data_IF_080955197727
#
_entry.id   IF_080955197727
#
_cell.length_a   1.000
_cell.length_b   1.000
_cell.length_c   1.000
_cell.angle_alpha   90.00
_cell.angle_beta   90.00
_cell.angle_gamma   90.00
#
_symmetry.space_group_name_H-M   'P 1'
#
loop_
_entity.id
_entity.type
_entity.pdbx_description
1 polymer ?
#
# COMPACT_ATOMS: atom_id res chain seq x y z
N UNK A 1 -6.03 0.45 11.06
CA UNK A 1 -4.84 0.51 11.91
C UNK A 1 -4.05 0.13 11.95
N UNK A 2 -2.47 1.09 12.21
CA UNK A 2 -1.48 0.64 13.20
C UNK A 2 -1.00 0.61 14.17
N UNK A 3 -0.78 -0.51 15.22
CA UNK A 3 -0.53 -0.72 16.38
C UNK A 3 0.89 -0.78 16.93
N UNK A 4 1.22 -0.22 17.48
CA UNK A 4 2.69 0.38 18.19
C UNK A 4 4.01 -0.05 17.18
N UNK A 5 4.69 -0.56 17.01
CA UNK A 5 5.96 -0.21 16.21
C UNK A 5 5.30 -0.92 14.53
N UNK A 6 4.08 -1.43 14.24
CA UNK A 6 3.25 -1.42 13.15
C UNK A 6 3.23 -0.34 12.66
N UNK A 7 2.82 1.44 13.38
CA UNK A 7 2.53 2.38 12.97
C UNK A 7 4.30 3.13 11.82
N UNK A 8 4.82 2.20 12.10
CA UNK A 8 6.05 2.63 11.03
C UNK A 8 5.80 1.96 9.31
N UNK A 9 5.02 0.58 9.59
CA UNK A 9 4.96 0.34 8.01
C UNK A 9 4.00 1.31 7.40
N UNK A 10 2.70 2.11 7.87
CA UNK A 10 1.85 3.21 8.17
C UNK A 10 2.17 4.08 6.54
N UNK A 11 3.22 4.16 6.65
CA UNK A 11 3.96 5.28 5.43
C UNK A 11 3.92 4.13 4.00
N UNK A 12 4.49 2.94 4.33
CA UNK A 12 4.71 2.07 2.88
C UNK A 12 3.42 1.62 2.40
N UNK A 13 2.24 1.57 3.19
CA UNK A 13 0.93 0.87 2.84
C UNK A 13 0.30 2.41 2.27
N UNK A 14 0.59 3.12 2.81
CA UNK A 14 -0.41 4.58 1.98
C UNK A 14 0.54 5.11 1.03
N UNK A 15 1.24 4.54 0.62
CA UNK A 15 1.62 5.08 -1.12
C UNK A 15 1.38 3.55 -1.73
N UNK A 16 0.88 2.85 -1.38
CA UNK A 16 0.76 1.77 -2.11
C UNK A 16 -1.30 2.00 -3.07
N UNK A 17 -0.90 1.11 -3.98
CA UNK A 17 -1.84 1.78 -5.19
C UNK A 17 -3.16 1.20 -4.30
N UNK A 18 -4.73 2.22 -4.66
CA UNK A 18 -6.01 1.85 -3.94
C UNK A 18 -6.37 2.05 -4.69
N UNK A 19 -7.76 1.06 -4.59
CA UNK A 19 -9.16 0.87 -5.50
C UNK A 19 -9.90 1.34 -4.80
N UNK A 20 -11.00 1.64 -5.71
CA UNK A 20 -12.26 2.62 -5.08
C UNK A 20 -13.73 1.98 -5.73
N UNK A 21 -14.87 2.24 -5.39
CA UNK A 21 -16.13 2.32 -5.94
C UNK A 21 -16.76 3.67 -6.24
N UNK A 22 -17.03 4.41 -7.35
CA UNK A 22 -17.25 5.58 -7.28
C UNK A 22 -18.49 5.75 -8.04
N UNK A 23 -19.49 7.13 -7.17
CA UNK A 23 -20.70 7.22 -7.63
C UNK A 23 -20.59 8.69 -8.28
N UNK A 24 -20.36 8.53 -9.79
CA UNK A 24 -20.28 9.37 -10.45
C UNK A 24 -22.02 10.00 -11.29
N UNK A 25 -21.74 11.43 -10.90
CA UNK A 25 -23.47 12.26 -11.55
C UNK A 25 -23.20 13.24 -12.43
N UNK A 26 -23.69 12.95 -13.60
CA UNK A 26 -23.67 13.85 -14.53
C UNK A 26 -24.76 14.57 -14.34
N UNK A 27 -24.45 16.25 -14.83
CA UNK A 27 -25.54 17.01 -14.75
C UNK A 27 -26.58 17.29 -15.93
N UNK A 28 -25.87 16.62 -17.47
CA UNK A 28 -26.71 16.28 -17.97
C UNK A 28 -26.99 14.97 -18.59
N UNK A 29 -27.94 14.56 -19.78
CA UNK A 29 -27.40 13.13 -20.30
C UNK A 29 -26.83 12.95 -21.69
N UNK A 30 -25.97 11.94 -21.31
CA UNK A 30 -24.78 11.78 -22.37
C UNK A 30 -25.08 10.80 -22.97
N UNK A 31 -24.47 10.62 -24.60
CA UNK A 31 -24.83 9.01 -25.16
C UNK A 31 -23.74 8.10 -24.32
N UNK A 32 -24.45 6.60 -24.04
CA UNK A 32 -23.31 5.69 -23.21
C UNK A 32 -22.34 5.43 -24.20
N UNK A 33 -22.15 5.51 -25.29
CA UNK A 33 -21.10 5.31 -25.90
C UNK A 33 -19.86 6.11 -25.84
N UNK A 34 -20.20 7.08 -26.27
CA UNK A 34 -19.60 8.58 -26.07
C UNK A 34 -19.16 8.71 -24.56
N UNK A 35 -20.05 8.55 -23.67
CA UNK A 35 -19.24 8.96 -22.10
C UNK A 35 -18.24 7.15 -21.48
N UNK A 36 -18.53 6.32 -22.73
CA UNK A 36 -17.60 4.79 -22.24
C UNK A 36 -15.95 5.39 -22.70
N UNK A 37 -16.10 6.35 -23.99
CA UNK A 37 -15.09 6.58 -24.81
C UNK A 37 -14.58 7.62 -23.76
N UNK A 38 -14.98 8.35 -23.65
CA UNK A 38 -14.19 9.44 -22.55
C UNK A 38 -14.01 8.90 -21.12
N UNK A 39 -14.33 7.93 -20.11
CA UNK A 39 -13.93 7.40 -19.38
C UNK A 39 -12.58 6.68 -19.92
N UNK A 40 -12.72 6.01 -20.90
CA UNK A 40 -11.41 5.29 -21.17
C UNK A 40 -10.42 5.85 -21.27
N UNK A 41 -10.33 7.28 -21.92
CA UNK A 41 -8.89 8.29 -21.82
C UNK A 41 -8.62 8.62 -20.63
N UNK A 42 -8.87 8.10 -19.31
CA UNK A 42 -8.36 8.44 -18.18
C UNK A 42 -7.90 7.44 -17.97
N UNK A 43 -7.49 6.35 -18.32
CA UNK A 43 -6.71 4.72 -18.02
C UNK A 43 -5.74 5.22 -18.96
N UNK A 44 -4.60 5.34 -18.03
CA UNK A 44 -3.07 5.58 -18.12
C UNK A 44 -2.25 6.60 -16.98
N UNK A 45 -1.65 7.64 -17.69
CA UNK A 45 -0.86 8.97 -16.92
C UNK A 45 -2.01 9.92 -17.02
N UNK A 46 -2.26 10.28 -15.94
CA UNK A 46 -3.39 11.83 -15.66
C UNK A 46 -2.53 13.00 -14.91
N UNK A 47 -2.42 13.80 -14.97
CA UNK A 47 -2.08 15.17 -14.43
C UNK A 47 -3.34 15.72 -13.74
N UNK A 48 -3.01 16.13 -12.20
CA UNK A 48 -4.31 16.16 -11.24
C UNK A 48 -3.75 17.34 -10.42
N UNK A 49 -4.41 18.32 -10.43
CA UNK A 49 -4.13 19.49 -9.26
C UNK A 49 -4.91 19.50 -8.14
N UNK A 50 -4.47 19.15 -6.97
CA UNK A 50 -5.37 18.66 -5.59
C UNK A 50 -6.59 20.18 -5.25
N UNK A 51 -7.74 19.31 -4.86
CA UNK A 51 -8.67 20.49 -5.08
C UNK A 51 -8.35 21.71 -3.72
N UNK A 52 -9.06 23.16 -3.35
CA UNK A 52 -8.59 23.80 -2.91
C UNK A 52 -8.48 23.79 -1.24
N UNK A 53 -9.37 22.86 -0.80
CA UNK A 53 -9.43 21.92 0.72
C UNK A 53 -8.94 20.75 0.69
N UNK A 54 -7.72 20.97 0.70
CA UNK A 54 -6.51 19.77 0.53
C UNK A 54 -5.59 20.42 1.47
N UNK A 55 -4.94 19.44 2.46
CA UNK A 55 -3.93 19.20 3.24
C UNK A 55 -2.55 19.47 2.85
N UNK A 56 -2.28 19.48 1.06
CA UNK A 56 -1.19 19.26 0.96
C UNK A 56 -1.33 20.18 -0.11
N UNK A 57 0.53 20.15 -0.72
CA UNK A 57 0.76 21.60 -1.73
C UNK A 57 -0.16 21.31 -3.05
N UNK A 58 -0.32 22.46 -2.94
CA UNK A 58 -1.84 22.82 -4.69
C UNK A 58 -0.72 23.12 -5.95
N UNK A 59 0.18 21.75 -6.00
CA UNK A 59 0.61 22.02 -7.55
C UNK A 59 0.59 20.65 -8.49
N UNK A 60 0.77 20.93 -9.14
CA UNK A 60 0.22 19.37 -10.73
C UNK A 60 1.26 18.39 -10.15
N UNK A 61 0.14 17.12 -9.69
CA UNK A 61 1.05 16.13 -9.74
C UNK A 61 0.16 14.75 -11.19
N UNK A 62 1.43 14.53 -10.91
CA UNK A 62 1.36 12.82 -12.46
C UNK A 62 0.68 11.70 -11.06
N UNK A 63 -0.36 10.92 -11.92
CA UNK A 63 -0.72 10.14 -11.27
C UNK A 63 -1.32 9.51 -11.98
N UNK A 64 -1.28 7.69 -12.16
CA UNK A 64 -1.54 6.67 -12.90
C UNK A 64 -3.05 6.08 -12.25
N UNK A 65 -3.82 6.23 -13.38
CA UNK A 65 -4.80 5.02 -13.34
C UNK A 65 -4.66 4.11 -13.99
N UNK A 66 -4.53 2.71 -13.45
CA UNK A 66 -4.85 1.30 -13.82
C UNK A 66 -5.68 0.98 -14.53
N UNK A 67 -7.20 1.01 -14.23
CA UNK A 67 -8.35 0.47 -14.88
C UNK A 67 -9.04 1.18 -14.12
N UNK A 68 -10.42 1.37 -15.23
CA UNK A 68 -11.73 2.15 -15.02
C UNK A 68 -12.76 0.86 -15.60
N UNK A 69 -13.49 0.39 -14.60
CA UNK A 69 -14.73 -0.62 -14.92
C UNK A 69 -16.23 0.19 -14.61
N UNK A 70 -17.46 0.30 -16.01
CA UNK A 70 -17.98 0.67 -15.65
C UNK A 70 -19.03 -0.67 -15.06
N UNK A 71 -19.16 -0.30 -14.00
CA UNK A 71 -20.38 -1.60 -13.03
C UNK A 71 -21.85 -1.14 -13.40
N UNK A 72 -22.17 0.09 -13.50
CA UNK A 72 -23.85 0.48 -13.84
C UNK A 72 -23.46 1.38 -14.78
N UNK A 73 -24.75 1.85 -15.47
CA UNK A 73 -25.04 2.90 -15.42
C UNK A 73 -26.82 3.22 -15.98
N UNK A 74 -27.43 4.34 -14.81
CA UNK A 74 -28.48 4.15 -15.06
C UNK A 74 -28.72 5.85 -15.31
N UNK A 75 -29.29 6.52 -16.45
CA UNK A 75 -29.60 7.85 -16.57
C UNK A 75 -28.87 8.64 -16.08
N UNK A 76 -28.09 9.81 -15.50
CA UNK A 76 -27.04 10.63 -15.33
C UNK A 76 -26.36 10.08 -13.94
N UNK A 77 -26.44 8.48 -13.52
CA UNK A 77 -25.97 7.94 -12.15
C UNK A 77 -24.93 7.16 -13.14
N UNK A 78 -23.30 6.95 -13.36
CA UNK A 78 -22.27 5.98 -13.12
C UNK A 78 -21.38 5.33 -12.30
N UNK A 79 -21.86 4.04 -11.98
CA UNK A 79 -21.14 3.27 -10.90
C UNK A 79 -19.98 2.80 -11.33
N UNK A 80 -18.62 3.28 -11.02
CA UNK A 80 -17.07 2.80 -11.76
C UNK A 80 -16.13 2.22 -10.76
N UNK A 81 -15.64 1.60 -11.03
CA UNK A 81 -14.31 0.71 -10.17
C UNK A 81 -13.61 1.46 -10.76
N UNK A 82 -12.60 2.10 -9.76
CA UNK A 82 -11.51 2.28 -10.27
C UNK A 82 -10.23 1.95 -9.76
N UNK A 83 -9.72 1.69 -10.29
CA UNK A 83 -8.01 1.62 -9.53
C UNK A 83 -6.67 2.52 -9.81
N UNK A 84 -5.94 2.98 -8.85
CA UNK A 84 -5.21 4.33 -9.33
C UNK A 84 -3.78 4.42 -8.27
N UNK A 85 -3.42 4.67 -8.46
CA UNK A 85 -1.83 5.24 -8.13
C UNK A 85 -2.43 5.79 -6.35
N UNK A 86 -1.61 5.97 -4.93
CA UNK A 86 -2.07 6.71 -4.01
C UNK A 86 -2.40 8.31 -4.23
N UNK A 87 -2.85 8.91 -3.73
CA UNK A 87 -3.29 9.82 -3.94
C UNK A 87 -3.44 10.38 -4.86
N UNK A 88 -4.47 9.59 -5.66
CA UNK A 88 -5.26 9.85 -6.86
C UNK A 88 -6.68 10.89 -6.30
N UNK A 89 -6.84 11.79 -6.74
CA UNK A 89 -7.91 12.35 -6.57
C UNK A 89 -9.28 12.34 -7.44
N UNK A 90 -10.52 11.55 -6.89
CA UNK A 90 -11.83 10.60 -7.79
C UNK A 90 -12.58 11.75 -7.64
N UNK A 91 -12.57 12.62 -6.91
CA UNK A 91 -13.25 13.97 -7.00
C UNK A 91 -12.87 14.80 -8.08
N UNK A 92 -11.83 14.67 -8.42
CA UNK A 92 -11.48 15.55 -9.71
C UNK A 92 -11.41 14.52 -11.01
N UNK A 93 -10.97 13.55 -11.11
CA UNK A 93 -11.39 12.59 -12.12
C UNK A 93 -13.26 12.86 -12.58
N UNK A 94 -13.79 12.46 -11.73
CA UNK A 94 -15.74 12.77 -11.77
C UNK A 94 -15.71 14.21 -12.62
N UNK A 95 -14.96 15.48 -11.45
CA UNK A 95 -15.12 16.64 -12.32
C UNK A 95 -14.34 16.65 -13.96
N UNK A 96 -13.38 15.99 -13.94
CA UNK A 96 -12.94 16.34 -15.38
C UNK A 96 -13.70 15.58 -16.88
N UNK A 97 -13.93 14.26 -16.63
CA UNK A 97 -15.04 14.13 -17.01
C UNK A 97 -15.97 14.36 -17.20
N UNK A 98 -17.38 15.20 -16.60
CA UNK A 98 -18.25 16.20 -17.43
C UNK A 98 -17.30 17.09 -17.56
N UNK A 99 -15.98 17.50 -17.58
CA UNK A 99 -15.65 18.53 -18.35
C UNK A 99 -15.50 18.58 -19.91
N UNK A 100 -14.90 17.02 -20.14
CA UNK A 100 -15.01 17.11 -21.38
C UNK A 100 -16.26 16.05 -22.02
N UNK A 101 -16.89 15.86 -21.15
CA UNK A 101 -18.32 15.75 -21.70
C UNK A 101 -18.98 17.19 -22.03
N UNK A 102 -18.46 17.95 -21.85
CA UNK A 102 -19.19 19.28 -21.99
C UNK A 102 -20.31 19.87 -20.94
N UNK A 103 -20.78 18.87 -20.19
CA UNK A 103 -22.22 19.30 -19.33
C UNK A 103 -21.91 19.30 -18.05
N UNK A 104 -20.58 19.17 -17.27
CA UNK A 104 -20.02 18.70 -16.16
C UNK A 104 -21.03 17.69 -15.40
N UNK A 105 -20.35 17.14 -14.14
CA UNK A 105 -20.30 16.21 -13.32
C UNK A 105 -19.68 16.10 -11.83
N UNK A 106 -19.89 15.65 -10.97
CA UNK A 106 -19.47 15.35 -9.78
C UNK A 106 -19.55 14.02 -9.10
N UNK A 107 -18.65 14.05 -8.25
CA UNK A 107 -18.83 12.69 -7.41
C UNK A 107 -19.91 12.65 -6.30
N UNK A 108 -21.00 11.65 -6.06
CA UNK A 108 -21.84 12.10 -5.74
C UNK A 108 -21.44 10.61 -4.50
N UNK A 109 -20.90 9.76 -4.36
CA UNK A 109 -20.24 8.87 -3.09
C UNK A 109 -19.00 8.49 -4.03
N UNK A 110 -18.55 8.05 -2.27
CA UNK A 110 -16.83 7.21 -2.82
C UNK A 110 -16.87 6.13 -1.55
N UNK A 111 -16.73 4.96 -1.76
CA UNK A 111 -15.98 3.88 -0.94
C UNK A 111 -14.55 3.09 -1.23
N UNK A 112 -13.97 3.30 -0.80
CA UNK A 112 -12.38 2.71 -0.97
C UNK A 112 -12.74 1.28 -0.25
N UNK A 113 -12.42 0.43 -1.59
CA UNK A 113 -12.57 -1.02 -1.34
C UNK A 113 -11.17 -1.75 -0.80
N UNK A 114 -10.05 -1.20 -1.89
CA UNK A 114 -8.95 -1.41 -1.41
C UNK A 114 -7.64 -1.00 -0.99
N UNK A 115 -6.70 -0.87 -0.41
CA UNK A 115 -5.50 -0.08 0.15
C UNK A 115 -4.30 -1.36 -0.09
N UNK A 116 -3.47 -1.29 -1.24
CA UNK A 116 -2.03 -2.11 -1.18
C UNK A 116 -2.48 -3.56 -1.44
N UNK A 117 -2.33 -3.91 -0.30
CA UNK A 117 -2.77 -5.55 0.15
C UNK A 117 -4.40 -6.23 0.71
N UNK A 118 -4.40 -4.68 1.47
CA UNK A 118 -5.69 -4.88 2.50
C UNK A 118 -7.08 -4.29 1.33
N UNK A 119 -7.84 -5.54 1.35
CA UNK A 119 -9.08 -5.34 0.96
C UNK A 119 -10.36 -5.01 2.04
N UNK A 120 -11.55 -5.00 1.22
CA UNK A 120 -12.70 -5.04 2.47
C UNK A 120 -13.14 -6.85 3.09
N UNK A 121 -12.95 -7.35 1.89
CA UNK A 121 -12.88 -9.11 2.02
C UNK A 121 -11.65 -9.63 3.43
N UNK A 122 -10.77 -8.96 3.46
CA UNK A 122 -9.44 -9.55 4.30
C UNK A 122 -9.61 -8.52 5.92
N UNK A 123 -10.31 -9.38 6.51
CA UNK A 123 -10.29 -9.39 7.99
C UNK A 123 -10.48 -7.71 8.35
N UNK A 124 -11.61 -7.35 7.41
CA UNK A 124 -12.17 -5.69 7.90
C UNK A 124 -12.83 -5.99 9.12
N UNK A 125 -12.78 -4.84 10.27
CA UNK A 125 -13.44 -5.22 11.50
C UNK A 125 -13.64 -3.60 12.13
N UNK A 126 -14.77 -3.76 12.75
CA UNK A 126 -15.35 -2.43 13.10
C UNK A 126 -14.30 -1.94 14.10
N UNK A 127 -14.48 -0.67 14.77
CA UNK A 127 -13.80 -0.01 16.13
C UNK A 127 -14.55 -0.72 17.17
N UNK A 128 -15.96 -0.85 17.06
CA UNK A 128 -16.96 -1.61 17.90
C UNK A 128 -16.27 -3.11 18.85
N UNK A 129 -16.11 -3.66 17.73
CA UNK A 129 -15.60 -5.12 17.56
C UNK A 129 -14.37 -5.15 18.13
N UNK A 130 -13.23 -4.14 17.92
CA UNK A 130 -12.27 -3.91 18.50
C UNK A 130 -12.50 -3.56 19.95
N UNK A 131 -13.18 -2.97 20.26
CA UNK A 131 -13.40 -2.40 22.06
C UNK A 131 -14.21 -3.51 22.84
N UNK A 132 -14.91 -4.71 22.23
CA UNK A 132 -15.27 -5.81 22.66
C UNK A 132 -14.37 -6.68 22.94
N UNK A 133 -13.64 -6.93 21.77
CA UNK A 133 -12.45 -7.86 22.45
C UNK A 133 -11.32 -7.71 23.21
N UNK A 134 -11.32 -6.00 23.14
CA UNK A 134 -10.46 -5.42 24.51
C UNK A 134 -10.77 -5.91 25.79
N UNK A 135 -12.38 -5.73 25.99
CA UNK A 135 -13.01 -5.79 27.21
C UNK A 135 -12.84 -7.30 27.76
N UNK A 136 -13.51 -8.33 26.73
CA UNK A 136 -13.22 -10.09 26.90
C UNK A 136 -11.73 -10.10 27.39
N UNK A 137 -11.08 -9.84 26.68
CA UNK A 137 -9.55 -10.17 27.04
C UNK A 137 -9.00 -9.32 28.62
N UNK A 138 -9.85 -7.88 28.95
CA UNK A 138 -9.52 -7.77 30.12
C UNK A 138 -9.77 -7.63 31.14
N UNK A 139 -11.71 -8.34 31.10
CA UNK A 139 -11.99 -8.85 32.27
C UNK A 139 -11.90 -9.95 32.09
N UNK A 140 -12.18 -10.82 31.24
CA UNK A 140 -12.47 -12.42 31.61
C UNK A 140 -11.07 -13.09 31.13
N UNK A 141 -9.81 -12.56 30.58
CA UNK A 141 -8.81 -13.08 30.30
C UNK A 141 -8.92 -14.03 28.70
N UNK A 142 -9.85 -13.59 27.65
CA UNK A 142 -10.01 -14.40 26.50
C UNK A 142 -9.53 -13.90 26.02
N UNK A 143 -8.27 -14.07 24.93
CA UNK A 143 -7.69 -13.26 24.01
C UNK A 143 -7.94 -13.90 22.48
N UNK A 144 -9.53 -14.82 22.42
CA UNK A 144 -9.37 -15.37 21.25
C UNK A 144 -9.43 -14.61 20.11
N UNK A 145 -10.89 -13.60 20.10
CA UNK A 145 -11.83 -12.76 19.46
C UNK A 145 -10.24 -11.64 19.50
N UNK A 146 -9.35 -10.92 20.58
CA UNK A 146 -8.34 -10.63 20.06
C UNK A 146 -7.76 -10.74 18.98
N UNK A 147 -7.37 -11.57 19.23
CA UNK A 147 -6.37 -13.03 18.39
C UNK A 147 -6.99 -13.01 16.59
N UNK A 148 -8.09 -13.04 16.30
CA UNK A 148 -8.70 -13.53 15.53
C UNK A 148 -8.77 -11.76 14.99
N UNK A 149 -8.99 -10.52 15.37
CA UNK A 149 -8.98 -9.62 14.69
C UNK A 149 -7.30 -8.89 14.42
N UNK A 150 -6.33 -8.96 15.22
CA UNK A 150 -4.99 -8.26 15.07
C UNK A 150 -4.70 -9.48 13.34
N UNK A 151 -3.72 -9.00 13.01
CA UNK A 151 -2.95 -9.03 11.69
C UNK A 151 -1.74 -9.10 12.52
N UNK A 152 -0.20 -10.28 12.31
CA UNK A 152 0.59 -9.87 12.15
C UNK A 152 1.06 -8.78 11.31
N UNK A 153 2.59 -8.07 11.50
CA UNK A 153 2.98 -6.56 10.93
C UNK A 153 3.69 -7.21 9.78
N UNK A 154 3.78 -8.61 10.11
CA UNK A 154 4.36 -9.11 8.53
C UNK A 154 3.41 -8.96 7.22
N UNK A 155 2.26 -9.39 7.49
CA UNK A 155 1.19 -9.43 6.92
C UNK A 155 1.24 -7.41 5.54
N UNK A 156 1.63 -6.95 6.62
CA UNK A 156 1.53 -5.36 6.13
C UNK A 156 2.85 -4.98 5.11
N UNK A 157 3.46 -6.30 5.06
CA UNK A 157 4.53 -6.24 3.57
C UNK A 157 4.43 -7.35 2.84
N UNK A 158 3.34 -8.11 2.92
CA UNK A 158 3.17 -9.11 1.93
C UNK A 158 3.52 -8.51 0.19
N UNK A 159 2.95 -7.05 -0.23
CA UNK A 159 3.17 -6.43 -1.42
C UNK A 159 4.59 -6.10 -1.87
N UNK A 160 5.77 -6.21 -0.60
CA UNK A 160 7.09 -5.91 -1.05
C UNK A 160 8.20 -6.79 -1.51
N UNK A 161 9.04 -6.74 -2.44
CA UNK A 161 9.92 -7.77 -2.34
C UNK A 161 11.01 -8.30 -1.12
N UNK A 162 10.75 -9.56 -1.10
CA UNK A 162 11.17 -10.25 0.08
C UNK A 162 12.67 -10.46 -0.07
N UNK A 163 13.81 -10.32 1.44
CA UNK A 163 15.26 -10.82 1.29
C UNK A 163 15.12 -11.84 2.66
N UNK A 164 15.39 -12.81 3.02
CA UNK A 164 15.54 -13.13 4.32
C UNK A 164 16.98 -13.91 4.58
N UNK A 165 17.64 -13.25 5.80
CA UNK A 165 18.88 -13.28 6.37
C UNK A 165 19.02 -14.49 7.30
N UNK A 166 20.36 -14.36 7.29
CA UNK A 166 21.14 -15.33 8.05
C UNK A 166 20.80 -14.40 10.33
N UNK A 167 20.93 -15.41 10.84
CA UNK A 167 20.66 -15.06 12.65
C UNK A 167 21.63 -14.16 12.56
N UNK A 168 22.90 -14.34 11.93
CA UNK A 168 24.22 -13.91 12.11
C UNK A 168 24.54 -12.21 11.97
N UNK A 169 23.09 -12.20 10.92
CA UNK A 169 23.13 -10.42 10.27
C UNK A 169 21.87 -9.94 10.66
N UNK A 170 21.11 -10.41 11.24
CA UNK A 170 19.68 -9.40 11.72
C UNK A 170 20.49 -8.51 12.98
N UNK A 171 21.34 -9.16 14.27
CA UNK A 171 21.65 -7.98 14.91
C UNK A 171 22.11 -6.49 14.52
N UNK A 172 23.42 -6.86 13.41
CA UNK A 172 23.74 -6.00 13.23
C UNK A 172 22.98 -5.31 12.03
N UNK A 173 22.02 -5.59 11.47
CA UNK A 173 20.53 -4.86 11.01
C UNK A 173 19.54 -3.64 12.20
N UNK A 174 19.78 -4.35 12.87
CA UNK A 174 18.83 -3.70 14.00
C UNK A 174 19.93 -2.52 14.75
N UNK A 175 21.08 -2.55 14.55
CA UNK A 175 21.42 -1.51 14.43
C UNK A 175 21.96 -0.19 13.94
N UNK A 176 21.43 -0.91 12.18
CA UNK A 176 21.09 0.45 11.20
C UNK A 176 22.54 -0.46 10.22
N UNK A 177 23.02 -1.24 10.23
CA UNK A 177 24.18 -1.83 9.45
C UNK A 177 23.51 -2.15 8.10
N UNK A 178 24.20 -1.48 6.97
CA UNK A 178 24.05 -2.50 5.69
C UNK A 178 23.87 -4.06 5.39
N UNK A 179 22.84 -4.44 4.72
CA UNK A 179 23.04 -5.74 4.59
C UNK A 179 23.99 -6.24 3.13
N UNK A 180 24.65 -7.27 3.83
CA UNK A 180 26.01 -7.32 2.42
C UNK A 180 25.51 -9.07 1.84
N UNK A 181 25.67 -9.39 0.19
CA UNK A 181 25.79 -10.66 -0.26
C UNK A 181 25.79 -11.65 1.04
N UNK A 182 26.68 -12.09 1.81
CA UNK A 182 26.94 -13.25 2.88
C UNK A 182 26.08 -13.34 3.38
N UNK A 183 25.26 -12.20 3.95
CA UNK A 183 23.99 -12.60 5.00
C UNK A 183 22.90 -12.71 4.67
N UNK A 184 22.56 -12.74 3.01
CA UNK A 184 21.76 -13.05 2.92
C UNK A 184 21.42 -14.72 2.14
N UNK A 185 20.10 -15.14 2.68
CA UNK A 185 19.74 -17.16 2.61
C UNK A 185 19.29 -17.07 1.06
N UNK A 186 17.93 -16.16 1.24
CA UNK A 186 17.12 -16.32 -0.26
C UNK A 186 16.56 -14.86 -0.19
N UNK A 187 15.87 -14.50 -1.76
CA UNK A 187 15.71 -13.47 -1.76
C UNK A 187 14.69 -13.33 -3.12
N UNK A 188 13.57 -12.63 -3.25
CA UNK A 188 12.75 -12.22 -4.31
C UNK A 188 13.38 -11.18 -5.53
N UNK A 189 12.93 -11.21 -6.57
CA UNK A 189 13.55 -10.54 -7.53
C UNK A 189 12.83 -8.93 -7.19
N UNK A 190 14.15 -8.00 -7.26
CA UNK A 190 14.15 -6.68 -6.82
C UNK A 190 15.19 -5.73 -7.90
N UNK A 191 14.36 -4.68 -7.84
CA UNK A 191 15.10 -3.38 -8.75
C UNK A 191 15.96 -2.67 -7.84
N UNK A 192 17.37 -1.91 -8.29
CA UNK A 192 17.77 -0.88 -8.05
C UNK A 192 16.83 0.34 -7.19
N UNK A 193 16.94 0.63 -6.01
CA UNK A 193 16.61 1.73 -5.17
C UNK A 193 14.86 1.43 -4.97
N UNK A 194 14.37 0.13 -4.79
CA UNK A 194 13.01 -0.27 -4.83
C UNK A 194 13.16 -0.92 -2.94
N UNK A 195 12.18 -0.11 -2.57
CA UNK A 195 12.07 -0.75 -1.16
C UNK A 195 11.75 -2.44 -0.97
N UNK A 196 13.31 -3.26 -0.03
CA UNK A 196 12.80 -4.57 0.12
C UNK A 196 12.56 -4.76 2.03
N UNK A 197 11.69 -5.80 2.62
CA UNK A 197 11.25 -6.20 3.28
C UNK A 197 12.75 -7.28 3.34
N UNK A 198 13.22 -7.10 4.96
CA UNK A 198 14.67 -7.91 5.48
C UNK A 198 13.49 -8.82 6.42
N UNK A 199 13.90 -10.27 6.18
CA UNK A 199 12.80 -11.59 7.08
C UNK A 199 13.80 -11.93 7.74
N UNK A 200 13.44 -12.59 8.82
CA UNK A 200 14.56 -13.74 9.65
C UNK A 200 14.15 -14.97 8.85
N UNK A 201 14.80 -15.93 8.90
CA UNK A 201 14.76 -17.71 8.55
C UNK A 201 13.10 -18.25 9.54
N UNK A 202 12.71 -17.70 10.10
CA UNK A 202 11.18 -17.95 10.76
C UNK A 202 10.13 -17.21 10.56
N UNK A 203 10.46 -15.80 9.83
CA UNK A 203 9.52 -15.16 8.75
C UNK A 203 9.45 -13.93 9.34
N UNK A 204 10.12 -13.52 10.62
CA UNK A 204 9.91 -12.05 11.37
C UNK A 204 10.26 -10.89 10.59
N UNK A 205 9.76 -10.11 10.56
CA UNK A 205 9.82 -8.42 9.93
C UNK A 205 11.27 -7.89 10.43
N UNK A 206 12.61 -7.68 10.01
CA UNK A 206 13.96 -7.08 10.61
C UNK A 206 13.48 -5.89 10.66
N UNK A 207 13.35 -5.60 9.09
CA UNK A 207 13.87 -3.81 8.74
C UNK A 207 13.01 -4.12 7.45
N UNK A 208 12.66 -2.63 6.75
CA UNK A 208 12.20 -2.59 5.22
C UNK A 208 13.98 -1.71 4.98
N UNK A 209 14.57 -2.13 3.57
CA UNK A 209 15.24 -0.68 3.15
C UNK A 209 15.36 -0.84 1.91
N UNK A 210 15.95 0.08 1.70
CA UNK A 210 16.19 0.12 -0.19
C UNK A 210 17.43 -0.48 -0.40
N UNK A 211 16.91 -1.06 -1.68
CA UNK A 211 17.84 -2.28 -2.57
C UNK A 211 18.80 -1.02 -2.92
N UNK A 212 20.35 -1.29 -3.29
CA UNK A 212 21.79 -0.49 -3.68
C UNK A 212 22.10 -1.08 -4.70
N UNK A 213 21.43 -2.25 -4.96
CA UNK A 213 21.64 -3.45 -6.51
C UNK A 213 20.51 -4.07 -6.95
N UNK A 214 20.47 -4.38 -8.27
CA UNK A 214 19.02 -5.23 -8.77
C UNK A 214 19.85 -6.90 -8.21
N UNK A 215 18.71 -7.39 -7.68
CA UNK A 215 18.81 -8.76 -7.53
C UNK A 215 19.24 -9.60 -8.01
N UNK A 216 19.38 -9.65 -10.15
CA UNK A 216 20.78 -10.17 -10.77
C UNK A 216 21.72 -9.76 -10.33
N UNK A 217 21.91 -8.47 -9.93
CA UNK A 217 23.78 -8.71 -9.91
C UNK A 217 24.29 -9.50 -8.82
N UNK A 218 23.46 -9.83 -8.02
CA UNK A 218 23.41 -11.09 -6.62
C UNK A 218 24.15 -12.42 -7.32
N UNK A 219 24.03 -12.85 -8.32
CA UNK A 219 24.31 -14.23 -9.07
C UNK A 219 25.48 -14.04 -9.26
N UNK A 220 25.91 -12.90 -9.27
CA UNK A 220 27.55 -13.03 -9.81
C UNK A 220 28.46 -12.80 -8.81
N UNK A 221 27.85 -13.27 -7.88
CA UNK A 221 28.70 -13.40 -6.37
C UNK A 221 30.06 -12.45 -5.89
N UNK A 222 29.75 -10.98 -6.39
CA UNK A 222 30.36 -10.20 -6.35
C UNK A 222 29.92 -9.67 -4.72
N UNK A 223 30.81 -10.08 -3.90
CA UNK A 223 30.78 -8.89 -2.28
C UNK A 223 30.75 -7.86 -2.33
N UNK A 224 29.43 -7.18 -2.05
CA UNK A 224 29.18 -5.89 -1.59
C UNK A 224 27.46 -5.51 -1.05
N UNK A 225 27.43 -4.76 -0.78
CA UNK A 225 26.55 -3.81 0.11
C UNK A 225 24.86 -3.89 -1.03
N UNK A 226 24.45 -4.90 -0.49
CA UNK A 226 22.66 -4.99 -1.21
C UNK A 226 22.18 -4.31 -0.69
N UNK A 227 21.56 -3.62 0.52
CA UNK A 227 20.68 -3.29 1.23
C UNK A 227 21.12 -2.40 2.17
N UNK A 228 19.94 -1.13 1.97
CA UNK A 228 20.68 -0.12 3.31
C UNK A 228 18.84 0.12 3.95
N UNK A 229 19.44 -0.43 5.21
CA UNK A 229 18.42 -0.23 6.06
C UNK A 229 17.80 0.89 6.16
N UNK A 230 16.33 1.11 5.65
CA UNK A 230 15.21 2.54 6.19
C UNK A 230 14.47 2.69 7.55
N UNK A 231 13.77 1.54 7.80
CA UNK A 231 13.24 1.34 8.57
C UNK A 231 13.22 0.36 9.80
N UNK A 232 13.73 0.08 11.31
CA UNK A 232 13.82 -1.22 11.41
C UNK A 232 12.80 -1.29 12.88
N UNK A 233 12.26 -2.71 12.99
CA UNK A 233 11.14 -3.11 13.18
C UNK A 233 11.39 -3.92 14.31
N UNK A 234 12.26 -4.96 14.39
CA UNK A 234 12.76 -5.89 15.45
C UNK A 234 13.84 -4.86 16.62
N UNK A 235 13.52 -5.21 17.55
CA UNK A 235 13.87 -4.81 18.71
C UNK A 235 15.72 -5.52 18.59
N UNK A 236 16.54 -4.51 19.60
CA UNK A 236 17.68 -4.91 19.50
C UNK A 236 18.05 -6.09 20.29
N UNK A 237 19.53 -7.01 20.02
CA UNK A 237 19.64 -7.91 20.86
C UNK A 237 18.61 -9.43 20.74
N UNK A 238 17.93 -9.14 20.19
CA UNK A 238 16.91 -10.59 20.51
C UNK A 238 17.74 -11.65 19.44
N UNK A 239 18.46 -11.31 18.64
CA UNK A 239 19.38 -12.39 17.97
C UNK A 239 20.43 -12.13 17.97
N UNK A 240 21.48 -13.31 17.71
CA UNK A 240 22.96 -13.42 18.81
C UNK A 240 23.61 -12.40 17.73
N UNK A 241 25.18 -11.78 18.39
CA UNK A 241 25.67 -10.80 18.03
C UNK A 241 26.92 -11.56 17.29
N UNK A 242 27.01 -11.43 15.47
CA UNK A 242 27.82 -11.99 14.92
C UNK A 242 29.49 -12.07 15.36
N UNK A 243 30.01 -13.12 15.32
CA UNK A 243 31.58 -13.15 15.12
C UNK A 243 31.88 -12.48 16.71
N UNK A 244 32.50 -13.92 17.38
CA UNK A 244 33.36 -14.40 18.12
C UNK A 244 34.36 -14.96 17.05
#
# INVERSE_FOLDING_TARGET
MGLENATKLMNYISKSGKEYICLLQMHCNVDQKELKEIISQFVGEIYQKPPVRSSVKRRIRKRRIYAIDILDMQDKLILLRVQSDAGTYMRKLCHDVGVIAGCGSHMRELRRIRSGIFTEKTNMVTLQEVSESLYLYRNCKDESELRRILLPMEYGVCGIPKVIVSDTAVNAITYGAKLNLPGILAYQNFRKNQDVAVLTLKGELVAIGESIVESKQLESGKKGEVIRPKRIFMERDIYPKSWK
#
